data_IF_300976513561
#
_entry.id   IF_300976513561
#
_cell.length_a   1.000
_cell.length_b   1.000
_cell.length_c   1.000
_cell.angle_alpha   90.00
_cell.angle_beta   90.00
_cell.angle_gamma   90.00
#
_symmetry.space_group_name_H-M   'P 1'
#
loop_
_entity.id
_entity.type
_entity.pdbx_description
1 polymer ?
#
# COMPACT_ATOMS: atom_id res chain seq x y z
N UNK A 1 15.33 5.54 -12.67
CA UNK A 1 15.83 6.31 -11.21
C UNK A 1 16.93 5.06 -10.99
N UNK A 2 17.84 5.75 -9.84
CA UNK A 2 18.88 5.65 -8.98
C UNK A 2 18.07 5.23 -7.79
N UNK A 3 18.33 3.70 -6.76
CA UNK A 3 17.60 3.31 -5.71
C UNK A 3 17.26 4.51 -4.70
N UNK A 4 18.55 5.70 -4.59
CA UNK A 4 18.67 6.68 -3.42
C UNK A 4 17.12 7.85 -4.10
N UNK A 5 17.33 7.85 -5.16
CA UNK A 5 16.60 8.37 -5.68
C UNK A 5 14.67 7.81 -5.22
N UNK A 6 14.83 6.74 -5.59
CA UNK A 6 13.43 5.94 -5.30
C UNK A 6 13.12 6.15 -3.71
N UNK A 7 14.13 5.79 -2.66
CA UNK A 7 14.28 5.80 -1.65
C UNK A 7 13.95 7.44 -0.88
N UNK A 8 14.57 8.38 -1.78
CA UNK A 8 14.37 9.83 -1.36
C UNK A 8 12.66 10.36 -0.99
N UNK A 9 11.75 9.78 -2.89
CA UNK A 9 10.57 10.29 -3.05
C UNK A 9 9.53 9.21 -2.26
N UNK A 10 10.02 8.38 -1.27
CA UNK A 10 9.51 7.09 -0.93
C UNK A 10 9.28 7.96 0.81
N UNK A 11 10.50 8.54 0.81
CA UNK A 11 10.16 9.21 2.31
C UNK A 11 9.63 10.45 2.32
N UNK A 12 9.93 10.97 1.13
CA UNK A 12 9.14 12.28 0.92
C UNK A 12 7.20 12.69 0.49
N UNK A 13 7.20 11.01 0.07
CA UNK A 13 5.54 10.84 0.58
C UNK A 13 4.71 10.35 1.34
N UNK A 14 5.77 9.41 2.14
CA UNK A 14 5.31 9.14 3.35
C UNK A 14 5.17 9.96 4.73
N UNK A 15 5.86 11.10 4.25
CA UNK A 15 5.90 12.92 5.03
C UNK A 15 4.56 13.27 4.56
N UNK A 16 4.49 13.63 3.44
CA UNK A 16 3.43 14.11 2.89
C UNK A 16 2.04 13.41 2.88
N UNK A 17 1.78 12.25 3.09
CA UNK A 17 0.83 11.64 3.24
C UNK A 17 0.32 11.17 4.76
N UNK A 18 1.20 11.65 5.59
CA UNK A 18 1.32 11.33 7.31
C UNK A 18 0.90 9.71 7.65
N UNK A 19 1.15 8.79 6.16
CA UNK A 19 1.50 7.53 6.27
C UNK A 19 2.89 6.93 6.38
N UNK A 20 3.41 5.77 7.33
CA UNK A 20 4.51 5.03 7.25
C UNK A 20 4.36 3.72 7.15
N UNK A 21 4.83 2.98 5.90
CA UNK A 21 4.77 1.92 5.55
C UNK A 21 5.67 0.84 6.18
N UNK A 22 5.35 -0.41 6.90
CA UNK A 22 6.39 -1.12 6.90
C UNK A 22 7.33 -1.99 6.22
N UNK A 23 8.22 -2.34 6.18
CA UNK A 23 8.80 -3.29 5.55
C UNK A 23 9.47 -2.72 4.72
N UNK A 24 9.73 -1.69 3.89
CA UNK A 24 10.96 -0.55 2.93
C UNK A 24 11.70 -0.10 4.04
N UNK A 25 12.96 -0.38 3.88
CA UNK A 25 14.47 0.25 3.94
C UNK A 25 15.41 -0.13 2.58
N UNK A 26 16.34 0.71 2.89
CA UNK A 26 16.94 1.00 2.25
C UNK A 26 18.00 -0.57 1.61
N UNK A 27 17.75 -1.59 2.41
CA UNK A 27 18.27 -2.95 1.85
C UNK A 27 16.83 -3.46 0.96
N UNK A 28 16.08 -3.24 0.62
CA UNK A 28 14.90 -3.26 -0.12
C UNK A 28 14.94 -3.23 -1.60
N UNK A 29 14.27 -4.44 -2.52
CA UNK A 29 14.51 -3.99 -3.83
C UNK A 29 14.23 -3.11 -4.57
N UNK A 30 14.61 -2.31 -5.27
CA UNK A 30 14.31 -1.30 -6.38
C UNK A 30 13.20 -1.13 -6.51
N UNK A 31 12.19 -2.72 -7.10
CA UNK A 31 10.95 -3.10 -7.08
C UNK A 31 9.96 -2.96 -6.12
N UNK A 32 10.63 -2.88 -5.00
CA UNK A 32 9.77 -3.33 -3.44
C UNK A 32 9.73 -1.60 -3.33
N UNK A 33 10.46 -0.98 -3.35
CA UNK A 33 10.35 0.81 -3.16
C UNK A 33 9.29 1.53 -4.54
N UNK A 34 9.62 1.09 -5.24
CA UNK A 34 8.57 1.57 -6.44
C UNK A 34 7.52 0.67 -6.25
N UNK A 35 7.38 -0.23 -5.98
CA UNK A 35 5.50 -0.32 -5.54
C UNK A 35 4.93 0.53 -4.35
N UNK A 36 5.87 0.27 -3.14
CA UNK A 36 5.40 1.16 -2.30
C UNK A 36 4.80 2.57 -2.42
N UNK A 37 6.17 3.45 -3.46
CA UNK A 37 5.90 4.39 -4.24
C UNK A 37 4.53 4.84 -4.47
N UNK A 38 4.34 3.57 -5.46
CA UNK A 38 2.68 3.44 -6.35
C UNK A 38 1.96 3.19 -5.51
N UNK A 39 1.76 2.55 -4.61
CA UNK A 39 0.86 2.31 -3.10
C UNK A 39 0.45 4.03 -2.53
N UNK A 40 1.64 4.47 -2.54
CA UNK A 40 1.68 5.80 -1.58
C UNK A 40 0.44 7.34 -2.62
N UNK A 41 1.03 6.81 -4.18
CA UNK A 41 0.30 7.78 -4.81
C UNK A 41 -0.70 7.52 -5.24
N UNK A 42 -1.17 5.72 -4.68
CA UNK A 42 -2.66 5.44 -4.87
C UNK A 42 -4.09 6.55 -4.30
N UNK A 43 -5.00 7.03 -5.02
CA UNK A 43 -5.86 7.70 -4.42
C UNK A 43 -6.73 6.41 -3.61
N UNK A 44 -7.28 7.66 -2.37
CA UNK A 44 -7.94 7.06 -1.19
C UNK A 44 -9.54 6.31 -2.17
N UNK A 45 -10.25 6.96 -2.52
CA UNK A 45 -10.97 6.63 -3.15
C UNK A 45 -10.33 5.02 -4.12
N UNK A 46 -9.81 4.99 -4.69
CA UNK A 46 -9.14 3.46 -5.42
C UNK A 46 -8.82 2.62 -4.08
N UNK A 47 -8.02 3.02 -3.42
CA UNK A 47 -7.97 1.86 -2.00
C UNK A 47 -9.12 1.44 -1.41
N UNK A 48 -10.07 2.65 -0.82
CA UNK A 48 -11.52 1.71 -0.46
C UNK A 48 -12.13 0.74 -1.62
N UNK A 49 -12.31 1.34 -3.34
CA UNK A 49 -12.36 0.08 -4.28
C UNK A 49 -11.34 -1.11 -3.79
N UNK A 50 -10.16 -1.15 -3.50
CA UNK A 50 -9.36 -2.15 -3.94
C UNK A 50 -9.74 -2.68 -2.65
N UNK A 51 -10.21 -2.34 -1.50
CA UNK A 51 -10.90 -3.01 0.06
C UNK A 51 -11.95 -4.35 -0.10
N UNK A 52 -12.79 -3.29 -1.26
CA UNK A 52 -14.09 -3.95 -1.83
C UNK A 52 -13.62 -5.54 -2.73
N UNK A 53 -12.80 -5.04 -3.40
CA UNK A 53 -12.38 -6.31 -4.12
C UNK A 53 -11.47 -7.65 -3.54
N UNK A 54 -10.33 -6.98 -2.27
CA UNK A 54 -9.86 -8.05 -1.81
C UNK A 54 -10.89 -8.79 -0.42
N UNK A 55 -11.97 -7.97 0.05
CA UNK A 55 -13.32 -8.70 0.73
C UNK A 55 -14.49 -9.60 -0.23
N UNK A 56 -14.60 -9.24 -1.32
CA UNK A 56 -14.97 -10.53 -2.26
C UNK A 56 -14.38 -11.65 -2.31
N UNK A 57 -12.75 -11.89 -2.71
CA UNK A 57 -12.12 -13.02 -2.54
C UNK A 57 -11.63 -13.31 -1.22
N UNK A 58 -11.21 -12.72 -0.15
CA UNK A 58 -11.21 -13.09 1.16
C UNK A 58 -11.80 -12.40 2.17
N UNK A 59 -12.95 -12.42 2.22
CA UNK A 59 -14.42 -12.02 3.26
C UNK A 59 -13.74 -11.24 4.55
N UNK A 60 -13.32 -12.39 5.71
CA UNK A 60 -13.03 -12.62 6.79
C UNK A 60 -11.42 -11.43 6.99
N UNK A 61 -10.70 -11.53 5.76
CA UNK A 61 -9.30 -10.22 5.74
C UNK A 61 -9.91 -8.92 5.40
N UNK A 62 -10.99 -8.74 4.74
CA UNK A 62 -11.82 -7.88 4.62
C UNK A 62 -12.22 -6.82 5.53
N UNK A 63 -13.20 -8.17 6.46
CA UNK A 63 -13.88 -7.46 7.59
C UNK A 63 -12.76 -7.32 8.43
N UNK A 64 -11.48 -7.89 8.89
CA UNK A 64 -10.30 -7.83 9.69
C UNK A 64 -9.57 -6.32 9.69
N UNK A 65 -9.70 -6.01 8.40
CA UNK A 65 -9.12 -4.71 7.45
C UNK A 65 -10.01 -3.55 8.13
N UNK A 66 -11.04 -3.47 7.23
CA UNK A 66 -12.03 -2.53 8.13
C UNK A 66 -12.35 -2.62 9.36
N UNK A 67 -12.15 -3.69 10.35
CA UNK A 67 -12.32 -3.41 11.35
C UNK A 67 -11.26 -2.56 12.27
N UNK A 68 -10.20 -2.44 11.70
CA UNK A 68 -8.95 -1.62 11.98
C UNK A 68 -8.83 -0.16 12.06
N UNK A 69 -10.13 -0.05 11.56
CA UNK A 69 -10.45 1.72 11.18
C UNK A 69 -9.61 2.48 10.35
N UNK A 70 -9.24 3.61 9.88
CA UNK A 70 -8.67 3.74 8.96
C UNK A 70 -7.24 3.41 8.49
N UNK A 71 -7.40 2.45 7.55
CA UNK A 71 -6.53 0.98 6.69
C UNK A 71 -5.55 2.34 6.03
N UNK A 72 -6.25 3.20 5.56
CA UNK A 72 -5.79 4.12 4.33
C UNK A 72 -4.14 4.67 4.95
N UNK A 73 -3.85 5.21 6.42
CA UNK A 73 -3.15 5.64 6.84
C UNK A 73 -2.14 4.43 7.79
N UNK A 74 -2.61 3.21 7.83
CA UNK A 74 -2.38 2.26 8.72
C UNK A 74 -0.98 1.08 7.80
N UNK A 75 0.06 1.42 8.54
CA UNK A 75 1.79 0.72 8.02
C UNK A 75 1.34 -0.60 7.17
N UNK A 76 0.91 -1.43 7.62
CA UNK A 76 0.51 -2.74 7.21
C UNK A 76 -0.61 -2.83 6.36
N UNK A 77 -1.35 -2.28 6.13
CA UNK A 77 -2.81 -2.33 5.53
C UNK A 77 -2.97 -1.84 4.51
N UNK A 78 -2.50 -0.47 4.62
CA UNK A 78 -2.32 0.13 2.88
C UNK A 78 -1.77 -0.36 1.99
N UNK A 79 -0.59 -0.99 2.43
CA UNK A 79 0.41 -1.73 1.03
C UNK A 79 -0.27 -3.00 0.68
N UNK A 80 -0.66 -3.94 2.05
CA UNK A 80 -1.63 -5.07 1.79
C UNK A 80 -2.63 -5.01 0.83
N UNK A 81 -3.56 -4.14 0.93
CA UNK A 81 -4.94 -4.19 0.03
C UNK A 81 -4.27 -3.93 -0.87
N UNK A 82 -3.51 -3.01 -1.43
CA UNK A 82 -2.85 -2.26 -2.68
C UNK A 82 -2.36 -3.77 -3.16
N UNK A 83 -1.40 -4.04 -3.44
CA UNK A 83 -0.96 -5.41 -3.77
C UNK A 83 -1.86 -6.63 -3.86
N UNK A 84 -2.77 -7.35 -2.65
CA UNK A 84 -3.85 -7.85 -2.65
C UNK A 84 -4.85 -7.75 -3.74
N UNK A 85 -5.21 -6.23 -3.58
CA UNK A 85 -6.36 -6.25 -5.03
C UNK A 85 -5.83 -6.32 -6.40
N UNK A 86 -4.33 -5.85 -6.61
CA UNK A 86 -3.83 -5.80 -8.04
C UNK A 86 -3.72 -7.34 -8.53
N UNK A 87 -3.34 -8.10 -7.21
CA UNK A 87 -3.06 -9.65 -7.59
C UNK A 87 -4.30 -10.29 -8.11
N UNK A 88 -5.25 -10.26 -7.38
CA UNK A 88 -6.64 -10.20 -7.79
C UNK A 88 -7.15 -9.61 -9.02
N UNK A 89 -6.90 -8.89 -9.26
CA UNK A 89 -7.33 -8.14 -10.58
C UNK A 89 -6.74 -8.53 -12.02
N UNK A 90 -5.28 -9.08 -11.85
CA UNK A 90 -4.67 -9.31 -12.50
C UNK A 90 -4.51 -11.14 -13.01
N UNK A 91 -5.97 -11.84 -11.99
CA UNK A 91 -5.90 -13.16 -12.16
C UNK A 91 -7.29 -13.64 -13.16
#
# INVERSE_FOLDING_TARGET
MKKTELMKEFQELEEEKQVHIDGIAWNSKKSEIQNAIECLKCPDELLEKYLIVLSLKYEKIGRLIAGNGDFKHHSHNRLYVFNTARQILAD
#
